data_IF_488619108345
#
_entry.id   IF_488619108345
#
_cell.length_a   1.000
_cell.length_b   1.000
_cell.length_c   1.000
_cell.angle_alpha   90.00
_cell.angle_beta   90.00
_cell.angle_gamma   90.00
#
_symmetry.space_group_name_H-M   'P 1'
#
loop_
_entity.id
_entity.type
_entity.pdbx_description
1 polymer ?
#
# COMPACT_ATOMS: atom_id res chain seq x y z
N UNK A 1 4.29 -2.58 16.06
CA UNK A 1 2.93 -3.05 15.60
C UNK A 1 3.60 -2.89 13.48
N UNK A 2 3.63 -3.41 12.68
CA UNK A 2 3.96 -3.54 11.44
C UNK A 2 2.39 -2.82 11.02
N UNK A 3 2.79 -1.25 11.23
CA UNK A 3 2.30 -0.29 10.36
C UNK A 3 1.72 -0.36 8.65
N UNK A 4 0.98 -0.21 8.07
CA UNK A 4 0.92 -0.15 6.50
C UNK A 4 0.94 1.16 6.40
N UNK A 5 2.07 1.33 5.11
CA UNK A 5 2.64 2.41 4.77
C UNK A 5 1.35 3.11 4.14
N UNK A 6 1.37 4.33 4.52
CA UNK A 6 0.11 5.37 4.31
C UNK A 6 0.64 6.28 3.09
N UNK A 7 0.25 6.54 2.39
CA UNK A 7 0.27 7.65 1.22
C UNK A 7 0.68 8.81 1.80
N UNK A 8 0.80 9.22 2.96
CA UNK A 8 1.05 10.60 3.77
C UNK A 8 2.39 10.38 4.08
N UNK A 9 2.71 8.96 4.27
CA UNK A 9 4.18 8.57 4.73
C UNK A 9 4.88 8.41 3.09
N UNK A 10 4.45 7.39 2.49
CA UNK A 10 5.14 8.08 0.77
C UNK A 10 5.50 9.16 0.58
N UNK A 11 4.29 10.31 0.45
CA UNK A 11 4.59 11.46 0.21
C UNK A 11 5.77 12.39 1.17
N UNK A 12 5.80 11.79 2.48
CA UNK A 12 7.03 12.48 3.11
C UNK A 12 8.11 11.93 2.49
N UNK A 13 8.53 10.66 2.26
CA UNK A 13 9.76 10.10 1.46
C UNK A 13 10.04 10.49 0.40
N UNK A 14 8.98 10.65 -0.25
CA UNK A 14 9.02 11.50 -2.17
C UNK A 14 9.52 12.85 -1.75
N UNK A 15 8.98 13.73 -0.54
CA UNK A 15 9.26 14.87 -0.10
C UNK A 15 11.01 15.04 -0.22
N UNK A 16 11.32 14.05 0.27
CA UNK A 16 13.27 14.07 0.75
C UNK A 16 14.04 14.14 -0.42
N UNK A 17 14.50 15.10 -0.53
CA UNK A 17 16.36 14.98 -1.60
C UNK A 17 17.41 14.98 -0.73
N UNK A 18 18.25 14.30 -0.51
CA UNK A 18 19.41 14.56 0.01
C UNK A 18 20.54 16.06 -0.41
N UNK A 19 20.71 16.52 -0.15
CA UNK A 19 21.32 18.23 -0.23
C UNK A 19 22.82 18.08 -0.36
N UNK A 20 22.99 17.50 0.74
CA UNK A 20 24.86 17.75 1.00
C UNK A 20 25.34 16.40 0.39
N UNK A 21 24.67 15.48 0.26
CA UNK A 21 25.72 14.13 -0.31
C UNK A 21 24.62 13.03 -1.14
N UNK A 22 24.46 11.64 -0.82
CA UNK A 22 23.05 10.73 -1.02
C UNK A 22 22.82 10.58 0.61
N UNK A 23 20.92 9.83 -0.11
CA UNK A 23 20.86 8.48 0.85
C UNK A 23 21.37 7.68 0.03
N UNK A 24 20.86 6.48 1.34
CA UNK A 24 20.55 4.93 1.05
C UNK A 24 19.16 4.87 1.15
N UNK A 25 18.84 3.81 0.59
CA UNK A 25 17.91 2.96 0.74
C UNK A 25 17.80 1.57 0.42
N UNK A 26 17.89 1.06 2.13
CA UNK A 26 17.77 -0.66 1.65
C UNK A 26 16.28 -0.96 2.22
N UNK A 27 15.68 -2.40 1.17
CA UNK A 27 15.05 -3.45 1.15
C UNK A 27 15.59 -4.78 1.69
N UNK A 28 15.05 -5.51 2.65
CA UNK A 28 15.19 -6.92 2.98
C UNK A 28 13.99 -7.33 3.42
N UNK A 29 13.91 -8.66 2.49
CA UNK A 29 12.89 -9.85 2.71
C UNK A 29 13.08 -10.28 3.80
N UNK A 30 11.93 -10.55 4.46
CA UNK A 30 11.50 -10.80 6.06
C UNK A 30 10.82 -11.83 5.99
N UNK A 31 10.19 -12.73 4.71
CA UNK A 31 8.71 -13.65 4.63
C UNK A 31 9.34 -14.77 5.23
N UNK A 32 9.01 -15.52 5.86
CA UNK A 32 9.36 -16.59 6.55
C UNK A 32 9.46 -18.11 5.77
N UNK A 33 8.98 -17.67 4.43
CA UNK A 33 9.47 -18.84 3.30
C UNK A 33 10.79 -18.88 3.06
N UNK A 34 11.23 -17.11 2.87
CA UNK A 34 12.61 -16.87 2.56
C UNK A 34 13.55 -16.83 3.65
N UNK A 35 13.54 -16.33 5.14
CA UNK A 35 13.93 -15.97 5.79
C UNK A 35 13.08 -16.50 7.32
N UNK A 36 13.12 -18.06 7.53
CA UNK A 36 12.43 -18.74 8.84
C UNK A 36 13.29 -18.06 9.87
N UNK A 37 14.46 -18.30 10.21
CA UNK A 37 14.76 -18.12 11.27
C UNK A 37 16.12 -16.69 11.65
N UNK A 38 16.31 -16.17 12.83
CA UNK A 38 16.86 -14.70 12.59
C UNK A 38 18.42 -15.05 12.32
N UNK A 39 18.97 -15.71 12.37
CA UNK A 39 20.34 -16.09 11.55
C UNK A 39 19.72 -15.89 10.02
N UNK A 40 19.25 -16.53 9.25
CA UNK A 40 17.93 -16.23 7.64
C UNK A 40 18.40 -14.50 7.31
N UNK A 41 17.74 -14.04 8.45
CA UNK A 41 17.53 -12.29 8.94
C UNK A 41 18.91 -12.01 8.25
N UNK A 42 19.52 -12.51 9.44
CA UNK A 42 21.05 -11.97 9.32
C UNK A 42 22.01 -12.07 8.31
N UNK A 43 21.67 -12.80 7.84
CA UNK A 43 22.59 -13.37 6.58
C UNK A 43 22.27 -12.51 5.48
N UNK A 44 20.59 -12.24 5.25
CA UNK A 44 20.31 -11.39 4.04
C UNK A 44 20.40 -10.13 4.19
N UNK A 45 20.40 -9.36 5.52
CA UNK A 45 21.00 -8.22 6.36
C UNK A 45 22.49 -8.11 5.82
N UNK A 46 23.60 -8.90 6.08
CA UNK A 46 24.72 -8.67 5.55
C UNK A 46 24.89 -9.02 3.90
N UNK A 47 24.01 -9.67 3.46
CA UNK A 47 24.13 -9.83 1.39
C UNK A 47 23.72 -8.45 1.20
N UNK A 48 22.78 -7.68 1.73
CA UNK A 48 22.39 -6.11 0.93
C UNK A 48 23.20 -5.58 1.59
N UNK A 49 23.77 -5.41 2.98
CA UNK A 49 24.66 -4.29 3.01
C UNK A 49 25.88 -4.35 2.21
N UNK A 50 26.68 -5.77 2.14
CA UNK A 50 27.90 -5.93 1.40
C UNK A 50 27.17 -5.63 -0.28
N UNK A 51 26.32 -6.01 -0.98
CA UNK A 51 25.75 -5.35 -2.35
C UNK A 51 26.21 -3.63 -1.77
N UNK A 52 25.63 -2.89 -0.64
CA UNK A 52 25.78 -1.31 -0.47
C UNK A 52 27.00 -0.85 -0.73
N UNK A 53 27.99 -1.68 -0.16
CA UNK A 53 29.34 -1.30 0.19
C UNK A 53 30.11 -1.23 -1.77
N UNK A 54 29.58 -2.54 -2.30
CA UNK A 54 30.23 -2.76 -3.54
C UNK A 54 29.62 -1.38 -4.45
N UNK A 55 28.23 -0.57 -4.01
CA UNK A 55 28.03 0.57 -5.41
C UNK A 55 29.13 1.44 -4.67
N UNK A 56 29.13 1.59 -3.55
CA UNK A 56 29.64 2.58 -3.10
C UNK A 56 31.18 2.44 -3.67
N UNK A 57 32.04 1.42 -3.60
CA UNK A 57 33.05 1.97 -4.05
C UNK A 57 33.12 1.92 -5.49
N UNK A 58 32.45 1.33 -5.95
CA UNK A 58 32.39 1.54 -8.07
C UNK A 58 31.91 3.05 -7.81
N UNK A 59 30.92 3.79 -7.22
CA UNK A 59 30.74 5.26 -7.35
C UNK A 59 32.25 6.03 -6.46
N UNK A 60 32.85 5.55 -5.90
CA UNK A 60 34.28 6.04 -5.25
C UNK A 60 34.70 7.23 -5.94
N UNK A 61 35.05 7.37 -7.40
CA UNK A 61 35.59 8.35 -7.83
C UNK A 61 34.83 9.65 -7.90
N UNK A 62 33.20 9.88 -8.13
CA UNK A 62 32.24 10.34 -8.59
C UNK A 62 31.70 11.21 -6.86
N UNK A 63 31.83 10.80 -5.78
CA UNK A 63 31.39 11.07 -4.67
C UNK A 63 32.86 11.88 -3.96
N UNK A 64 32.39 12.86 -3.26
CA UNK A 64 33.06 13.95 -2.72
C UNK A 64 33.89 12.93 -1.59
N UNK A 65 34.64 13.00 -0.47
CA UNK A 65 35.32 12.50 0.24
C UNK A 65 34.18 12.50 1.97
N UNK A 66 33.39 13.61 1.83
CA UNK A 66 32.60 13.93 2.98
C UNK A 66 31.68 12.94 2.73
N UNK A 67 31.02 13.01 1.36
CA UNK A 67 29.59 12.12 1.53
C UNK A 67 29.82 10.65 1.27
N UNK A 68 31.20 9.98 0.87
CA UNK A 68 31.61 8.48 1.40
C UNK A 68 31.82 8.07 2.61
N UNK A 69 32.19 9.43 3.67
CA UNK A 69 32.51 8.57 4.79
C UNK A 69 31.10 8.60 5.74
N UNK A 70 30.33 9.44 5.40
CA UNK A 70 29.11 10.00 5.71
C UNK A 70 28.11 8.10 5.45
N UNK A 71 28.32 7.88 4.26
CA UNK A 71 27.52 6.80 3.56
C UNK A 71 28.44 5.64 4.09
N UNK A 72 29.35 5.83 4.90
CA UNK A 72 29.97 4.22 5.12
C UNK A 72 29.32 4.44 6.68
N UNK A 73 29.20 5.67 7.77
CA UNK A 73 28.84 5.76 8.90
C UNK A 73 27.33 5.41 8.65
N UNK A 74 26.45 5.63 7.53
CA UNK A 74 25.17 5.00 7.67
C UNK A 74 25.21 3.58 7.46
N UNK A 75 26.21 2.92 6.92
CA UNK A 75 26.22 1.40 6.85
C UNK A 75 25.98 0.95 7.51
N UNK A 76 27.00 1.55 8.53
CA UNK A 76 27.54 0.76 10.18
C UNK A 76 26.82 0.92 10.91
N UNK A 77 25.77 2.16 10.81
CA UNK A 77 24.32 2.74 11.37
C UNK A 77 23.29 1.85 10.98
N UNK A 78 22.83 1.18 10.02
CA UNK A 78 22.10 0.57 9.71
C UNK A 78 22.23 -0.74 10.10
N UNK A 79 23.61 -1.73 9.89
CA UNK A 79 24.13 -3.00 10.78
C UNK A 79 23.72 -3.00 12.27
N UNK A 80 24.32 -2.12 12.91
CA UNK A 80 24.35 -1.89 14.59
C UNK A 80 22.38 -2.00 14.77
N UNK A 81 21.59 -0.94 14.02
CA UNK A 81 19.95 -1.60 13.89
C UNK A 81 19.41 -2.41 14.20
N UNK A 82 20.06 -3.11 13.18
CA UNK A 82 19.64 -5.15 13.16
C UNK A 82 20.06 -5.98 13.95
N UNK A 83 20.77 -5.05 14.48
CA UNK A 83 21.80 -6.51 15.59
C UNK A 83 20.88 -5.57 16.89
N UNK A 84 20.54 -4.26 16.98
CA UNK A 84 20.83 -4.50 18.74
C UNK A 84 18.90 -3.66 18.65
N UNK A 85 18.52 -3.26 17.16
CA UNK A 85 16.89 -2.27 17.37
C UNK A 85 15.88 -2.88 17.04
N UNK A 86 16.34 -4.25 15.88
CA UNK A 86 15.19 -4.36 15.16
C UNK A 86 14.19 -5.72 15.95
N UNK A 87 12.95 -5.76 15.74
CA UNK A 87 12.16 -6.74 16.13
C UNK A 87 11.35 -7.01 15.36
N UNK A 88 11.22 -8.56 14.67
CA UNK A 88 10.32 -8.51 13.47
C UNK A 88 9.29 -8.14 13.53
N UNK A 89 8.53 -8.98 14.64
CA UNK A 89 7.04 -8.82 15.03
C UNK A 89 6.13 -8.40 13.66
N UNK A 90 5.99 -10.08 13.24
CA UNK A 90 5.14 -10.52 12.14
C UNK A 90 5.25 -9.62 10.39
N UNK A 91 6.30 -8.68 10.50
CA UNK A 91 6.70 -7.95 9.42
C UNK A 91 7.37 -8.95 8.33
N UNK A 92 7.23 -9.24 6.64
CA UNK A 92 7.62 -9.56 6.05
C UNK A 92 8.27 -9.19 5.09
N UNK A 93 8.71 -7.56 5.35
CA UNK A 93 9.80 -6.89 4.88
C UNK A 93 10.32 -5.71 5.68
N UNK A 94 11.19 -5.13 5.26
CA UNK A 94 11.83 -4.16 5.96
C UNK A 94 12.35 -3.05 4.98
N UNK A 95 12.26 -1.53 5.55
CA UNK A 95 12.50 -0.89 4.49
C UNK A 95 13.23 0.49 5.63
N UNK A 96 14.75 0.72 5.72
CA UNK A 96 15.33 1.42 6.17
C UNK A 96 15.93 2.40 5.19
N UNK A 97 15.42 3.72 5.41
CA UNK A 97 16.20 4.78 4.88
C UNK A 97 17.25 5.44 5.68
N UNK A 98 18.19 6.06 5.25
CA UNK A 98 19.67 7.16 5.40
C UNK A 98 20.13 7.73 4.98
N UNK A 99 20.53 9.37 5.64
CA UNK A 99 21.11 10.02 4.79
C UNK A 99 21.55 11.07 5.81
N UNK A 100 22.61 10.81 6.47
CA UNK A 100 23.85 10.92 7.51
C UNK A 100 23.98 12.82 7.82
N UNK A 101 24.37 13.08 6.29
CA UNK A 101 24.65 14.27 6.28
C UNK A 101 23.20 15.71 6.09
N UNK A 102 22.43 14.85 6.16
CA UNK A 102 20.93 15.68 5.91
C UNK A 102 20.47 15.25 7.55
N UNK A 103 20.85 14.54 7.99
CA UNK A 103 20.15 14.23 9.97
C UNK A 103 19.11 13.56 8.94
N UNK A 104 18.93 12.70 8.19
CA UNK A 104 17.19 12.09 7.88
C UNK A 104 17.92 10.37 8.53
N UNK A 105 16.88 9.65 9.14
CA UNK A 105 16.54 8.47 9.48
C UNK A 105 14.76 7.84 9.50
N UNK A 106 15.01 6.99 8.78
CA UNK A 106 13.18 6.73 8.73
C UNK A 106 13.35 5.18 8.54
N UNK A 107 12.54 4.07 9.43
CA UNK A 107 12.53 2.77 9.46
C UNK A 107 10.94 2.33 9.24
N UNK A 108 10.65 1.29 8.19
CA UNK A 108 9.40 0.86 7.88
C UNK A 108 9.11 -0.36 8.03
N UNK A 109 8.93 -1.24 8.93
CA UNK A 109 8.23 -2.74 8.84
C UNK A 109 6.99 -2.30 7.89
N UNK A 110 7.55 -4.17 7.18
CA UNK A 110 6.34 -3.99 5.57
C UNK A 110 5.10 -5.57 6.01
N UNK A 111 4.35 -4.86 5.88
CA UNK A 111 3.50 -6.55 6.00
C UNK A 111 3.83 -7.67 5.06
N UNK A 112 3.69 -6.83 4.22
CA UNK A 112 3.55 -7.76 2.79
C UNK A 112 5.59 -8.12 1.87
N UNK A 113 6.11 -9.07 1.89
CA UNK A 113 6.80 -9.48 1.08
C UNK A 113 7.92 -8.35 -0.12
N UNK A 114 8.99 -7.71 0.35
CA UNK A 114 9.95 -6.82 -0.52
C UNK A 114 10.99 -8.05 -0.83
N UNK A 115 11.10 -7.45 -2.49
CA UNK A 115 12.24 -8.17 -2.71
C UNK A 115 13.65 -7.31 -1.57
N UNK A 116 14.76 -7.81 -1.96
CA UNK A 116 16.25 -7.36 -1.64
C UNK A 116 16.75 -6.23 -2.23
N UNK A 117 16.80 -5.02 -2.19
CA UNK A 117 17.49 -3.59 -2.54
C UNK A 117 18.28 -3.20 -1.84
N UNK A 118 18.96 -2.17 -2.67
CA UNK A 118 20.31 -1.02 -2.33
C UNK A 118 20.06 -0.34 -3.12
N UNK A 119 19.90 1.20 -3.06
CA UNK A 119 20.41 2.42 -4.01
C UNK A 119 20.80 3.03 -2.61
N UNK A 120 21.63 3.44 -3.63
CA UNK A 120 22.53 5.01 -3.57
C UNK A 120 22.39 6.36 -4.35
N UNK A 121 21.16 6.95 -3.90
CA UNK A 121 20.99 8.08 -4.86
C UNK A 121 20.56 9.54 -4.03
N UNK A 122 20.71 10.53 -4.61
CA UNK A 122 19.89 11.54 -3.75
C UNK A 122 18.18 11.84 -3.72
N UNK A 123 17.62 10.61 -3.90
CA UNK A 123 16.66 10.73 -3.52
C UNK A 123 16.10 9.63 -2.96
N UNK A 124 15.05 8.90 -2.47
CA UNK A 124 15.20 7.25 -1.68
C UNK A 124 14.14 6.44 -2.36
N UNK A 125 14.71 5.50 -2.58
CA UNK A 125 13.98 4.62 -3.69
C UNK A 125 13.02 4.47 -3.09
N UNK A 126 11.59 4.65 -3.88
CA UNK A 126 10.31 4.07 -2.94
C UNK A 126 9.40 3.24 -4.04
N UNK A 127 9.58 2.79 -5.46
CA UNK A 127 9.31 1.51 -6.09
C UNK A 127 8.43 0.09 -5.59
N UNK A 128 9.44 -0.44 -4.30
CA UNK A 128 8.82 -1.16 -3.44
C UNK A 128 8.17 -1.10 -2.77
N UNK A 129 7.72 0.04 -2.00
CA UNK A 129 6.50 0.44 -1.00
C UNK A 129 5.35 0.85 -2.15
N UNK A 130 5.60 1.68 -3.48
CA UNK A 130 4.39 1.95 -4.03
C UNK A 130 3.69 0.85 -4.72
N UNK A 131 4.00 0.32 -4.45
CA UNK A 131 2.95 -1.85 -4.93
C UNK A 131 2.68 -1.77 -3.71
N UNK A 132 2.82 -1.50 -2.34
CA UNK A 132 1.74 -2.07 -1.02
C UNK A 132 0.90 -0.89 -0.83
N UNK A 133 1.43 0.55 -1.38
CA UNK A 133 0.23 1.29 -1.16
C UNK A 133 -1.16 1.79 -2.13
N UNK A 134 -0.77 0.68 -3.43
CA UNK A 134 -1.90 0.91 -4.26
C UNK A 134 -3.23 -0.24 -4.08
N UNK A 135 -3.30 -1.34 -3.04
CA UNK A 135 -3.89 -2.05 -2.30
C UNK A 135 -3.99 -1.06 -1.18
N UNK A 136 -3.59 -0.20 -0.17
CA UNK A 136 -3.43 0.75 1.12
C UNK A 136 -4.71 1.27 1.26
N UNK A 137 -5.82 0.97 0.76
CA UNK A 137 -7.17 1.02 1.52
C UNK A 137 -7.35 0.32 2.80
N UNK A 138 -7.09 0.64 3.92
CA UNK A 138 -7.70 -0.45 5.10
C UNK A 138 -8.48 -1.40 4.80
N UNK A 139 -8.89 -2.49 4.92
CA UNK A 139 -9.83 -3.49 4.56
C UNK A 139 -10.21 -3.74 6.08
N UNK A 140 -11.70 -3.19 6.18
CA UNK A 140 -11.88 -3.92 7.75
C UNK A 140 -13.21 -4.60 7.34
N UNK A 141 -12.97 -6.28 8.22
CA UNK A 141 -14.14 -7.51 7.84
C UNK A 141 -14.98 -7.56 8.64
N UNK A 142 -16.19 -6.60 9.08
CA UNK A 142 -16.97 -7.55 9.84
C UNK A 142 -18.28 -8.52 9.88
N UNK A 143 -17.97 -9.72 10.44
CA UNK A 143 -18.41 -10.68 11.18
C UNK A 143 -20.06 -10.65 12.11
N UNK A 144 -21.44 -11.05 11.15
CA UNK A 144 -22.08 -10.14 11.99
C UNK A 144 -23.15 -11.63 11.72
N UNK A 145 -23.09 -11.75 12.84
CA UNK A 145 -24.38 -13.12 13.38
C UNK A 145 -25.91 -12.53 14.22
N UNK A 146 -26.68 -13.40 14.41
CA UNK A 146 -27.70 -12.99 15.30
C UNK A 146 -27.19 -12.66 16.94
N UNK A 147 -25.87 -13.27 17.23
CA UNK A 147 -25.06 -13.12 18.06
C UNK A 147 -23.55 -12.70 18.09
N UNK A 148 -23.64 -13.17 17.04
CA UNK A 148 -21.43 -12.88 16.79
C UNK A 148 -22.17 -11.19 16.24
N UNK A 149 -20.89 -10.52 16.41
CA UNK A 149 -20.57 -9.27 16.14
C UNK A 149 -19.19 -8.60 16.13
N UNK A 150 -18.64 -9.26 15.25
CA UNK A 150 -16.99 -8.76 15.59
C UNK A 150 -16.23 -8.11 14.31
N UNK A 151 -15.09 -6.95 14.43
CA UNK A 151 -14.91 -6.55 13.45
C UNK A 151 -13.23 -6.78 13.21
N UNK A 152 -12.93 -7.17 12.54
CA UNK A 152 -11.37 -7.33 12.40
C UNK A 152 -10.84 -6.28 11.01
N UNK A 153 -9.50 -6.03 11.41
CA UNK A 153 -8.83 -5.04 10.43
C UNK A 153 -7.85 -6.27 9.69
N UNK A 154 -7.79 -6.54 8.22
CA UNK A 154 -6.27 -6.97 7.19
C UNK A 154 -5.29 -6.35 7.50
N UNK A 155 -4.61 -7.14 7.99
CA UNK A 155 -3.15 -6.57 8.07
C UNK A 155 -2.04 -7.48 7.04
N UNK A 156 -1.80 -7.39 6.27
CA UNK A 156 -0.59 -8.19 5.20
C UNK A 156 -2.24 -9.52 4.86
N UNK A 157 -1.67 -10.62 5.15
CA UNK A 157 -2.55 -12.16 4.87
C UNK A 157 -3.04 -12.27 6.36
N UNK A 158 -3.30 -11.51 7.40
CA UNK A 158 -3.92 -11.54 8.18
C UNK A 158 -4.89 -11.04 8.68
N UNK A 159 -5.87 -11.54 9.49
CA UNK A 159 -7.38 -10.66 10.50
C UNK A 159 -6.84 -10.22 11.43
N UNK A 160 -6.99 -9.79 11.98
CA UNK A 160 -6.58 -9.12 13.26
C UNK A 160 -8.20 -8.60 13.97
N UNK A 161 -8.43 -8.82 15.19
CA UNK A 161 -9.67 -8.65 16.00
C UNK A 161 -9.64 -6.73 16.36
N UNK A 162 -10.36 -5.57 15.95
CA UNK A 162 -10.47 -4.83 16.66
C UNK A 162 -11.38 -4.86 17.50
N UNK A 163 -12.81 -5.20 17.78
CA UNK A 163 -13.51 -4.91 18.26
C UNK A 163 -14.83 -5.94 18.31
N UNK A 164 -15.28 -6.80 19.62
CA UNK A 164 -16.21 -7.77 19.82
C UNK A 164 -17.30 -7.21 19.95
N UNK A 165 -18.84 -7.34 19.69
CA UNK A 165 -19.95 -7.05 20.47
C UNK A 165 -20.68 -8.27 20.28
N UNK A 166 -20.35 -9.30 20.63
CA UNK A 166 -20.69 -10.66 20.87
C UNK A 166 -21.73 -11.01 22.11
N UNK A 167 -22.47 -11.01 22.13
CA UNK A 167 -23.67 -11.39 22.98
C UNK A 167 -24.45 -12.27 22.67
N UNK A 168 -25.07 -13.30 23.92
CA UNK A 168 -26.03 -14.29 24.26
C UNK A 168 -27.43 -13.87 24.04
N UNK A 169 -27.61 -14.41 22.79
CA UNK A 169 -29.22 -14.32 22.30
C UNK A 169 -29.99 -15.46 22.75
N UNK A 170 -31.02 -15.26 23.55
CA UNK A 170 -32.44 -16.82 23.87
C UNK A 170 -32.63 -17.02 22.52
N UNK A 171 -32.12 -18.76 22.57
CA UNK A 171 -32.99 -19.51 21.79
C UNK A 171 -34.46 -19.31 21.40
N UNK A 172 -34.80 -19.58 20.13
CA UNK A 172 -36.43 -20.07 19.68
C UNK A 172 -36.80 -21.13 20.58
N UNK A 173 -37.45 -21.11 21.24
CA UNK A 173 -38.03 -22.45 21.94
C UNK A 173 -39.62 -22.61 20.81
N UNK A 174 -39.09 -23.76 20.02
CA UNK A 174 -40.74 -24.21 19.57
C UNK A 174 -41.96 -24.83 20.23
N UNK A 175 -42.28 -24.26 21.17
CA UNK A 175 -43.09 -24.54 22.15
C UNK A 175 -44.75 -23.67 21.54
N UNK A 176 -45.63 -24.36 20.67
CA UNK A 176 -46.68 -23.99 20.04
C UNK A 176 -47.45 -22.54 20.84
N UNK A 177 -48.25 -21.24 20.46
CA UNK A 177 -49.42 -20.96 21.31
C UNK A 177 -49.19 -19.49 20.96
N UNK A 178 -50.08 -18.56 21.59
CA UNK A 178 -50.20 -17.07 21.37
C UNK A 178 -49.23 -16.38 21.94
N UNK A 179 -48.26 -17.17 22.84
CA UNK A 179 -47.24 -16.49 23.05
C UNK A 179 -45.58 -16.40 22.61
N UNK A 180 -45.48 -17.14 21.81
CA UNK A 180 -44.68 -17.74 20.39
C UNK A 180 -44.46 -16.40 19.70
N UNK A 181 -45.45 -15.38 18.74
CA UNK A 181 -45.29 -14.53 18.28
C UNK A 181 -44.95 -13.69 19.22
N UNK A 182 -45.75 -12.99 20.46
CA UNK A 182 -44.93 -12.55 21.61
C UNK A 182 -43.38 -12.13 21.42
N UNK A 183 -42.80 -13.57 21.97
CA UNK A 183 -41.71 -14.14 21.94
C UNK A 183 -40.74 -13.85 20.81
N UNK A 184 -40.78 -14.18 19.48
CA UNK A 184 -40.53 -14.16 18.44
C UNK A 184 -39.84 -12.55 18.15
N UNK A 185 -40.90 -12.03 18.30
CA UNK A 185 -40.66 -10.38 18.35
C UNK A 185 -39.69 -9.55 19.23
N UNK A 186 -40.25 -10.11 20.44
CA UNK A 186 -38.75 -9.57 21.53
C UNK A 186 -37.42 -10.45 20.82
N UNK A 187 -37.37 -11.50 20.53
CA UNK A 187 -35.69 -11.83 19.73
C UNK A 187 -35.51 -11.14 18.99
N UNK A 188 -36.24 -10.67 17.85
CA UNK A 188 -35.71 -10.00 16.86
C UNK A 188 -35.74 -8.51 17.01
N UNK A 189 -36.15 -8.07 18.42
CA UNK A 189 -35.88 -6.24 18.71
C UNK A 189 -34.89 -6.72 19.47
N UNK A 190 -34.31 -8.00 19.64
CA UNK A 190 -32.77 -8.37 20.52
C UNK A 190 -31.58 -8.27 19.69
N UNK A 191 -31.71 -9.07 18.40
CA UNK A 191 -31.48 -9.07 17.11
C UNK A 191 -30.95 -7.62 16.58
N UNK A 192 -31.78 -6.80 16.23
CA UNK A 192 -31.87 -5.82 15.75
C UNK A 192 -30.81 -5.16 17.10
N UNK A 193 -31.01 -4.64 18.27
CA UNK A 193 -30.16 -4.01 18.82
C UNK A 193 -29.09 -4.33 19.07
N UNK A 194 -28.79 -5.57 18.63
CA UNK A 194 -27.24 -6.36 18.67
C UNK A 194 -26.80 -5.67 18.09
N UNK A 195 -27.79 -5.69 15.98
CA UNK A 195 -27.11 -5.27 14.93
C UNK A 195 -26.41 -3.97 15.10
N UNK A 196 -27.57 -3.09 15.56
CA UNK A 196 -27.34 -1.47 15.69
C UNK A 196 -25.74 -1.50 16.49
N UNK A 197 -25.08 -1.83 17.85
CA UNK A 197 -24.22 -2.09 17.92
C UNK A 197 -23.22 -2.40 17.50
N UNK A 198 -23.41 -2.99 16.62
CA UNK A 198 -21.84 -3.72 15.63
C UNK A 198 -21.88 -2.55 14.81
N UNK A 199 -23.09 -2.43 13.75
CA UNK A 199 -23.09 -1.15 13.43
C UNK A 199 -22.65 0.47 13.73
N UNK A 200 -22.85 0.58 14.70
CA UNK A 200 -21.84 2.13 15.62
C UNK A 200 -21.01 1.64 16.13
N UNK A 201 -20.30 0.58 16.09
CA UNK A 201 -18.63 -0.09 16.10
C UNK A 201 -18.37 0.04 14.68
N UNK A 202 -18.56 -0.98 13.91
CA UNK A 202 -18.07 -0.03 12.47
C UNK A 202 -18.09 1.11 12.07
N UNK A 203 -18.82 2.00 12.37
CA UNK A 203 -18.88 3.10 11.78
C UNK A 203 -17.40 4.01 12.60
N UNK A 204 -17.31 3.68 13.87
CA UNK A 204 -16.27 4.49 14.65
C UNK A 204 -14.98 3.88 13.89
N UNK A 205 -14.65 2.41 13.63
CA UNK A 205 -13.66 1.97 12.72
C UNK A 205 -13.15 2.71 11.83
N UNK A 206 -14.74 3.21 10.35
CA UNK A 206 -14.62 3.21 9.74
C UNK A 206 -13.90 4.99 9.63
N UNK A 207 -14.25 5.60 10.35
CA UNK A 207 -14.31 7.45 10.92
C UNK A 207 -12.68 7.09 11.47
N UNK A 208 -12.11 6.24 12.35
CA UNK A 208 -11.03 6.13 12.33
C UNK A 208 -9.82 5.48 11.18
N UNK A 209 -10.15 5.17 10.04
CA UNK A 209 -9.46 4.84 8.70
C UNK A 209 -10.02 5.33 7.66
N UNK A 210 -9.59 6.73 7.30
CA UNK A 210 -10.00 7.25 5.96
C UNK A 210 -9.95 6.19 5.47
N UNK A 211 -10.79 6.09 4.05
CA UNK A 211 -10.43 5.41 2.44
C UNK A 211 -10.85 3.42 2.89
N UNK A 212 -11.20 3.51 4.41
CA UNK A 212 -11.47 2.19 4.62
C UNK A 212 -12.20 1.44 3.98
N UNK A 213 -12.18 0.24 3.63
CA UNK A 213 -12.91 -0.52 2.52
C UNK A 213 -13.89 -1.63 3.79
N UNK A 214 -14.60 -2.03 3.60
CA UNK A 214 -15.70 -2.93 4.72
C UNK A 214 -16.47 -4.26 3.71
N UNK A 215 -15.78 -5.07 4.57
CA UNK A 215 -16.51 -6.72 3.62
C UNK A 215 -17.72 -7.45 4.95
N UNK A 216 -18.67 -7.64 4.57
CA UNK A 216 -19.49 -8.03 5.45
C UNK A 216 -19.82 -9.66 5.72
N UNK A 217 -19.79 -9.84 6.51
CA UNK A 217 -19.58 -11.57 6.33
C UNK A 217 -20.27 -12.09 7.37
N UNK A 218 -21.78 -13.05 6.22
CA UNK A 218 -22.54 -13.43 7.85
C UNK A 218 -23.64 -14.37 6.77
N UNK A 219 -25.05 -15.18 7.23
CA UNK A 219 -25.48 -15.48 6.63
C UNK A 219 -26.55 -14.31 5.38
N UNK A 220 -26.57 -15.30 3.92
CA UNK A 220 -27.47 -14.17 3.31
C UNK A 220 -28.81 -13.58 3.90
N UNK A 221 -29.30 -14.79 4.90
CA UNK A 221 -30.86 -14.38 5.00
C UNK A 221 -30.82 -13.50 6.23
N UNK A 222 -29.89 -12.68 6.66
CA UNK A 222 -29.66 -11.32 7.02
C UNK A 222 -29.15 -9.97 6.70
N UNK A 223 -28.39 -10.89 5.73
CA UNK A 223 -27.70 -9.26 4.61
C UNK A 223 -28.92 -8.24 4.50
N UNK A 224 -30.11 -8.08 3.85
CA UNK A 224 -30.66 -7.33 3.89
C UNK A 224 -31.08 -6.15 5.02
N UNK A 225 -31.59 -6.93 6.22
CA UNK A 225 -31.93 -6.57 7.78
C UNK A 225 -30.56 -5.90 8.09
N UNK A 226 -29.21 -6.30 8.20
CA UNK A 226 -28.06 -5.75 8.62
C UNK A 226 -27.91 -4.73 8.15
N UNK A 227 -27.71 -4.63 6.44
CA UNK A 227 -27.38 -3.84 5.61
C UNK A 227 -28.45 -2.04 5.93
N UNK A 228 -29.52 -2.65 6.65
CA UNK A 228 -30.73 -1.44 6.73
C UNK A 228 -30.21 -0.17 7.92
N UNK A 229 -29.36 -1.30 9.04
CA UNK A 229 -29.31 -1.01 10.05
C UNK A 229 -27.77 -0.10 10.14
N UNK A 230 -27.11 -0.22 9.12
CA UNK A 230 -25.90 0.28 8.56
C UNK A 230 -26.10 2.58 8.07
N UNK A 231 -25.05 3.36 8.50
CA UNK A 231 -24.82 4.17 8.37
C UNK A 231 -24.84 4.48 6.69
N UNK A 232 -24.94 5.78 6.10
CA UNK A 232 -24.68 5.82 4.79
C UNK A 232 -23.29 5.81 4.20
N UNK A 233 -22.44 6.45 5.15
CA UNK A 233 -21.10 6.61 5.45
C UNK A 233 -20.56 4.86 5.23
N UNK A 234 -20.63 4.30 6.36
CA UNK A 234 -20.00 2.76 6.24
C UNK A 234 -21.01 2.06 4.93
N UNK A 235 -22.14 1.93 4.10
CA UNK A 235 -22.55 1.45 3.07
C UNK A 235 -21.94 1.89 2.01
N UNK A 236 -22.08 3.25 2.12
CA UNK A 236 -20.77 3.75 0.39
C UNK A 236 -19.48 3.32 0.62
N UNK A 237 -18.98 2.50 1.78
CA UNK A 237 -17.52 1.91 1.75
C UNK A 237 -17.26 0.07 1.89
N UNK A 238 -18.75 -0.65 1.89
CA UNK A 238 -19.03 -1.91 1.45
C UNK A 238 -18.47 -2.17 0.26
N UNK A 239 -17.44 -2.89 0.06
CA UNK A 239 -16.98 -3.80 -0.62
C UNK A 239 -17.76 -4.83 -1.25
N UNK A 240 -18.63 -5.66 -0.74
CA UNK A 240 -19.52 -6.41 -1.02
C UNK A 240 -19.67 -7.15 0.66
N UNK A 241 -20.39 -8.48 0.51
CA UNK A 241 -21.38 -9.55 1.62
C UNK A 241 -20.77 -10.74 0.74
N UNK A 242 -19.92 -11.62 1.86
CA UNK A 242 -20.11 -13.36 1.65
C UNK A 242 -20.76 -13.98 3.11
N UNK A 243 -20.82 -15.73 3.04
CA UNK A 243 -21.55 -15.99 3.66
C UNK A 243 -20.14 -16.93 4.20
N UNK A 244 -19.96 -16.80 5.65
CA UNK A 244 -19.70 -18.15 6.46
C UNK A 244 -20.05 -18.69 7.69
N UNK A 245 -19.70 -19.56 7.92
CA UNK A 245 -20.40 -19.71 9.72
C UNK A 245 -20.19 -18.79 10.73
N UNK A 246 -20.71 -19.56 11.67
CA UNK A 246 -21.14 -18.47 12.69
C UNK A 246 -19.88 -18.50 13.97
N UNK A 247 -19.02 -19.42 13.49
CA UNK A 247 -18.00 -20.10 14.14
C UNK A 247 -16.48 -19.77 13.34
N UNK A 248 -16.60 -19.44 12.51
CA UNK A 248 -15.27 -19.34 11.34
C UNK A 248 -14.37 -18.15 11.98
N UNK A 249 -12.98 -19.09 11.79
CA UNK A 249 -12.06 -18.70 12.76
C UNK A 249 -11.42 -17.52 11.69
N UNK A 250 -10.71 -16.78 11.97
CA UNK A 250 -10.04 -15.44 11.47
C UNK A 250 -9.45 -16.26 9.74
N UNK A 251 -8.83 -17.32 9.85
CA UNK A 251 -8.26 -18.02 8.79
C UNK A 251 -9.35 -18.12 7.74
N UNK A 252 -10.48 -18.87 8.08
CA UNK A 252 -11.57 -19.05 7.17
C UNK A 252 -12.10 -18.01 6.52
N UNK A 253 -12.74 -17.18 7.46
CA UNK A 253 -13.19 -15.69 7.04
C UNK A 253 -12.26 -15.21 6.20
N UNK A 254 -10.79 -15.09 5.99
CA UNK A 254 -9.98 -14.32 4.82
C UNK A 254 -10.16 -15.09 3.99
N UNK A 255 -10.29 -16.79 3.62
CA UNK A 255 -10.47 -17.20 2.68
C UNK A 255 -11.84 -16.92 1.97
N UNK A 256 -13.32 -16.54 2.82
CA UNK A 256 -14.22 -16.30 2.63
C UNK A 256 -14.17 -14.73 1.72
N UNK A 257 -13.71 -14.18 2.29
CA UNK A 257 -13.72 -12.36 1.95
C UNK A 257 -12.48 -11.82 0.88
N UNK A 258 -11.94 -12.67 0.38
CA UNK A 258 -10.24 -13.08 -0.69
C UNK A 258 -11.41 -12.56 -1.72
N UNK A 259 -12.15 -13.85 -2.22
CA UNK A 259 -12.73 -13.31 -3.30
C UNK A 259 -13.36 -11.79 -3.96
N UNK A 260 -14.33 -11.57 -2.23
CA UNK A 260 -14.99 -10.41 -2.92
C UNK A 260 -14.41 -9.21 -3.00
N UNK A 261 -12.85 -9.23 -1.94
CA UNK A 261 -12.15 -8.19 -2.47
C UNK A 261 -11.22 -8.30 -4.16
N UNK A 262 -10.74 -9.24 -4.23
CA UNK A 262 -10.49 -9.67 -5.91
C UNK A 262 -11.37 -8.64 -6.49
N UNK A 263 -12.51 -9.29 -6.89
CA UNK A 263 -14.06 -9.23 -7.54
C UNK A 263 -14.12 -7.38 -7.07
N UNK A 264 -14.21 -6.93 -6.09
CA UNK A 264 -13.77 -5.59 -6.23
C UNK A 264 -13.00 -4.58 -6.16
N UNK A 265 -11.25 -5.01 -6.10
CA UNK A 265 -10.30 -4.40 -6.76
C UNK A 265 -10.05 -4.43 -8.16
N UNK A 266 -10.61 -5.36 -8.98
CA UNK A 266 -10.88 -5.57 -10.22
C UNK A 266 -11.81 -4.55 -11.11
N UNK A 267 -12.57 -4.49 -10.18
CA UNK A 267 -13.93 -3.65 -10.89
C UNK A 267 -13.30 -2.02 -10.83
N UNK A 268 -12.57 -1.70 -9.32
CA UNK A 268 -12.28 -0.30 -9.73
C UNK A 268 -10.90 -0.07 -10.57
N UNK A 269 -10.20 -1.42 -10.69
CA UNK A 269 -9.04 -1.13 -11.96
C UNK A 269 -9.72 -0.87 -13.19
N UNK A 270 -10.91 -1.93 -13.68
CA UNK A 270 -11.20 -1.39 -15.08
C UNK A 270 -11.85 -0.03 -15.16
N UNK A 271 -12.75 0.15 -14.05
CA UNK A 271 -12.96 1.71 -13.82
C UNK A 271 -12.05 3.00 -14.15
N UNK A 272 -10.75 2.75 -13.46
CA UNK A 272 -9.80 3.42 -13.41
C UNK A 272 -8.78 3.42 -15.32
N UNK A 273 -8.59 2.40 -15.86
CA UNK A 273 -8.33 1.67 -17.09
C UNK A 273 -9.03 2.70 -18.24
N UNK A 274 -10.87 2.09 -18.06
CA UNK A 274 -11.40 3.00 -19.03
C UNK A 274 -11.51 4.65 -18.85
N UNK A 275 -11.52 5.20 -17.48
CA UNK A 275 -11.19 6.68 -17.18
C UNK A 275 -10.39 7.32 -18.11
N UNK A 276 -9.08 6.49 -18.12
CA UNK A 276 -7.55 6.66 -18.81
C UNK A 276 -8.11 6.82 -20.10
N UNK A 277 -9.07 5.39 -20.73
CA UNK A 277 -8.61 5.32 -22.11
C UNK A 277 -10.02 5.95 -22.92
N UNK A 278 -10.81 6.54 -22.15
CA UNK A 278 -11.87 7.96 -22.51
C UNK A 278 -11.12 9.06 -23.00
N UNK A 279 -10.24 9.58 -22.00
CA UNK A 279 -9.35 11.25 -21.94
C UNK A 279 -8.12 10.48 -23.15
N UNK A 280 -7.76 9.80 -23.00
CA UNK A 280 -6.52 9.18 -24.13
C UNK A 280 -7.29 9.19 -25.57
N UNK A 281 -8.22 8.37 -25.58
CA UNK A 281 -8.96 8.48 -27.01
C UNK A 281 -9.57 10.39 -27.79
N UNK A 282 -9.23 11.07 -26.49
CA UNK A 282 -10.33 12.14 -27.06
C UNK A 282 -9.08 13.48 -26.66
N UNK A 283 -7.77 13.06 -26.84
CA UNK A 283 -6.69 13.55 -26.99
C UNK A 283 -6.88 14.68 -25.62
N UNK A 284 -7.33 14.02 -24.77
CA UNK A 284 -7.89 14.87 -22.87
C UNK A 284 -6.71 14.76 -21.93
N UNK A 285 -7.04 14.73 -21.15
CA UNK A 285 -6.10 15.25 -19.79
C UNK A 285 -5.59 13.33 -19.51
N UNK A 286 -4.77 12.78 -20.45
CA UNK A 286 -4.29 11.37 -20.09
C UNK A 286 -2.42 11.47 -20.83
N UNK A 287 -1.79 11.17 -20.64
CA UNK A 287 -0.71 10.38 -21.19
C UNK A 287 -0.49 8.98 -20.87
N UNK A 288 0.05 8.93 -21.91
CA UNK A 288 0.25 7.08 -22.87
C UNK A 288 1.89 6.80 -22.79
N UNK A 289 2.51 6.27 -21.96
CA UNK A 289 3.88 5.61 -22.34
C UNK A 289 4.78 6.49 -21.63
N UNK A 290 6.18 6.09 -20.96
CA UNK A 290 6.73 6.61 -20.72
C UNK A 290 7.14 8.23 -20.82
N UNK A 291 7.41 8.38 -21.86
CA UNK A 291 7.85 9.75 -22.73
C UNK A 291 6.81 11.19 -22.10
N UNK A 292 5.66 10.52 -22.22
CA UNK A 292 4.71 11.54 -21.79
C UNK A 292 3.83 11.52 -20.15
N UNK A 293 3.83 10.31 -19.94
CA UNK A 293 3.94 9.96 -18.43
C UNK A 293 5.30 11.14 -17.68
N UNK A 294 6.70 10.78 -17.82
CA UNK A 294 7.63 11.54 -17.44
C UNK A 294 7.54 13.20 -17.64
N UNK A 295 7.52 13.06 -19.03
CA UNK A 295 7.20 14.72 -19.33
C UNK A 295 5.83 15.46 -18.11
N UNK A 296 4.89 14.71 -18.04
CA UNK A 296 3.84 15.62 -16.90
C UNK A 296 4.13 14.90 -15.47
N UNK A 297 5.27 13.80 -15.11
CA UNK A 297 5.04 13.96 -14.02
C UNK A 297 6.44 15.29 -13.73
N UNK A 298 7.03 15.52 -14.38
CA UNK A 298 8.03 16.56 -14.22
C UNK A 298 7.29 18.00 -14.02
N UNK A 299 6.37 18.15 -15.00
CA UNK A 299 5.52 18.97 -14.82
C UNK A 299 4.12 19.66 -13.94
N UNK A 300 4.53 18.61 -12.98
CA UNK A 300 3.50 18.35 -11.61
C UNK A 300 1.75 17.95 -12.89
N UNK A 301 1.48 17.95 -13.49
CA UNK A 301 0.37 17.65 -14.01
C UNK A 301 -0.82 16.54 -13.97
N UNK A 302 0.43 15.26 -13.08
CA UNK A 302 -0.24 13.89 -12.76
C UNK A 302 -1.37 14.45 -11.54
N UNK A 303 -2.95 13.63 -11.86
CA UNK A 303 -3.59 13.48 -10.93
C UNK A 303 -3.40 11.94 -10.30
N UNK A 304 -3.31 11.09 -11.32
CA UNK A 304 -2.99 9.76 -10.77
C UNK A 304 -1.91 9.25 -12.09
N UNK A 305 -1.04 8.66 -11.28
CA UNK A 305 0.19 7.66 -12.01
C UNK A 305 -1.04 6.20 -12.39
N UNK A 306 -0.58 5.53 -12.96
CA UNK A 306 -0.70 3.77 -13.64
C UNK A 306 0.04 3.00 -13.80
N UNK A 307 0.39 2.36 -13.45
CA UNK A 307 1.69 1.46 -13.75
C UNK A 307 1.54 -0.06 -13.69
N UNK A 308 2.12 -0.40 -14.67
CA UNK A 308 1.81 -2.06 -14.52
C UNK A 308 2.98 -2.90 -14.02
N UNK A 309 2.70 -3.77 -12.95
CA UNK A 309 3.70 -4.36 -12.35
C UNK A 309 4.66 -5.02 -12.93
N UNK A 310 5.88 -4.84 -12.45
CA UNK A 310 7.03 -5.39 -12.87
C UNK A 310 7.42 -4.13 -14.25
N UNK A 311 7.08 -3.47 -14.78
CA UNK A 311 7.56 -2.37 -16.02
C UNK A 311 8.51 -1.31 -15.26
N UNK A 312 9.44 -0.90 -16.22
CA UNK A 312 9.94 0.05 -15.90
C UNK A 312 10.70 0.65 -17.01
N UNK A 313 11.41 1.61 -17.34
CA UNK A 313 12.21 2.02 -18.60
C UNK A 313 13.74 2.69 -18.23
N UNK A 314 14.56 2.97 -18.75
CA UNK A 314 15.57 3.62 -18.71
C UNK A 314 14.91 5.06 -18.73
N UNK A 315 15.68 5.97 -17.74
CA UNK A 315 15.35 7.31 -17.37
C UNK A 315 16.52 7.89 -17.12
N UNK A 316 16.17 9.43 -17.43
CA UNK A 316 17.46 10.58 -17.20
C UNK A 316 16.89 11.91 -16.37
N UNK A 317 17.56 12.60 -15.86
CA UNK A 317 16.90 13.69 -14.88
C UNK A 317 18.00 14.60 -14.93
N UNK A 318 17.50 15.76 -15.50
CA UNK A 318 18.27 17.09 -15.41
C UNK A 318 19.02 17.32 -14.11
N UNK A 319 20.11 17.67 -13.53
CA UNK A 319 20.57 17.77 -12.46
C UNK A 319 20.22 19.27 -11.70
N UNK A 320 19.71 20.18 -12.69
CA UNK A 320 19.77 21.37 -12.54
C UNK A 320 17.72 21.73 -12.10
N UNK A 321 17.03 21.55 -12.79
CA UNK A 321 16.02 21.38 -12.89
C UNK A 321 14.67 20.21 -12.48
N UNK A 322 15.54 18.78 -12.32
CA UNK A 322 14.35 17.75 -12.24
C UNK A 322 13.88 17.50 -13.26
N UNK A 323 13.64 17.69 -14.45
CA UNK A 323 12.85 17.21 -15.52
C UNK A 323 13.70 15.64 -15.78
N UNK A 324 12.65 15.21 -15.97
CA UNK A 324 12.76 13.42 -16.13
C UNK A 324 12.66 13.29 -17.50
N UNK A 325 13.30 12.38 -18.57
CA UNK A 325 13.03 12.10 -19.89
C UNK A 325 13.56 10.85 -19.91
N UNK A 326 13.00 10.05 -21.15
CA UNK A 326 13.58 8.37 -21.58
C UNK A 326 15.04 8.74 -22.35
N UNK A 327 15.02 9.36 -22.88
CA UNK A 327 16.50 9.82 -23.52
C UNK A 327 17.74 10.04 -23.15
N UNK A 328 18.71 9.78 -23.41
CA UNK A 328 19.95 10.98 -22.90
C UNK A 328 19.85 11.77 -23.91
N UNK A 329 21.01 12.85 -23.46
CA UNK A 329 21.10 14.26 -24.14
C UNK A 329 20.72 15.17 -23.03
N UNK A 330 20.58 16.87 -23.75
CA UNK A 330 20.72 18.11 -22.89
C UNK A 330 19.34 18.22 -22.56
N UNK A 331 18.84 18.86 -21.04
CA UNK A 331 17.46 19.19 -20.99
C UNK A 331 16.82 20.08 -21.83
N UNK A 332 15.96 20.09 -22.40
CA UNK A 332 14.90 21.02 -23.25
C UNK A 332 14.73 21.95 -22.73
N UNK A 333 15.15 22.33 -21.23
CA UNK A 333 14.57 23.61 -20.32
C UNK A 333 15.79 24.51 -20.25
N UNK A 334 16.77 24.04 -19.96
CA UNK A 334 17.87 24.75 -19.43
C UNK A 334 19.37 24.28 -20.40
N UNK A 335 19.40 23.33 -21.50
CA UNK A 335 20.14 22.52 -22.15
C UNK A 335 21.28 22.11 -21.24
N UNK A 336 21.05 21.53 -19.92
CA UNK A 336 22.17 20.81 -19.12
C UNK A 336 22.22 19.51 -19.69
N UNK A 337 23.64 18.69 -19.39
CA UNK A 337 23.98 17.40 -19.57
C UNK A 337 22.45 16.64 -18.70
N UNK A 338 21.55 15.77 -18.82
CA UNK A 338 20.53 14.80 -18.37
C UNK A 338 22.05 13.79 -17.99
N UNK A 339 21.90 13.48 -16.38
CA UNK A 339 22.53 12.62 -15.32
C UNK A 339 21.29 11.13 -16.05
N UNK A 340 22.31 9.87 -15.66
CA UNK A 340 21.18 8.27 -15.52
C UNK A 340 21.02 8.45 -14.78
N UNK A 341 19.50 8.03 -14.28
CA UNK A 341 19.20 7.31 -12.90
C UNK A 341 18.39 5.63 -13.50
N UNK A 342 17.96 5.50 -12.20
CA UNK A 342 18.09 3.79 -11.80
C UNK A 342 16.46 3.50 -12.46
N UNK A 343 15.63 4.12 -12.57
CA UNK A 343 14.18 3.76 -13.20
C UNK A 343 13.53 4.71 -13.76
N UNK A 344 12.83 5.03 -14.58
CA UNK A 344 11.64 5.57 -14.71
C UNK A 344 10.44 5.99 -14.11
N UNK A 345 9.88 4.63 -13.42
CA UNK A 345 9.28 4.37 -12.78
C UNK A 345 9.34 5.38 -11.21
N UNK A 346 10.84 5.11 -10.36
CA UNK A 346 10.90 5.81 -9.10
C UNK A 346 10.98 7.40 -9.23
N UNK A 347 11.34 7.73 -10.30
CA UNK A 347 11.32 9.29 -11.08
C UNK A 347 9.96 9.70 -11.15
N UNK A 348 8.70 8.65 -11.78
CA UNK A 348 7.66 9.03 -12.16
C UNK A 348 7.26 9.08 -10.71
N UNK A 349 7.15 8.28 -10.03
CA UNK A 349 6.60 8.32 -8.55
C UNK A 349 7.18 9.51 -7.82
N UNK A 350 8.17 9.64 -7.74
CA UNK A 350 9.05 10.94 -6.71
C UNK A 350 7.83 12.30 -7.33
N UNK A 351 8.19 12.39 -8.71
CA UNK A 351 7.08 13.71 -8.98
C UNK A 351 6.06 13.58 -9.22
N UNK A 352 5.49 12.37 -9.12
CA UNK A 352 3.56 12.37 -9.22
C UNK A 352 3.24 12.87 -7.36
N UNK A 353 4.20 11.94 -6.74
CA UNK A 353 3.72 12.49 -5.20
C UNK A 353 3.94 13.72 -4.80
N UNK A 354 5.00 14.00 -4.79
CA UNK A 354 5.73 15.27 -4.86
C UNK A 354 4.49 16.64 -5.03
N UNK A 355 4.18 16.07 -6.10
CA UNK A 355 3.38 17.25 -6.40
C UNK A 355 1.77 17.11 -6.06
N UNK A 356 1.78 15.51 -5.37
CA UNK A 356 0.23 15.51 -4.41
C UNK A 356 -0.60 14.66 -5.32
N UNK A 357 -0.16 13.92 -6.53
CA UNK A 357 -0.61 13.23 -7.48
C UNK A 357 -0.79 11.66 -6.21
N UNK A 358 -1.65 10.98 -7.08
CA UNK A 358 -1.71 9.38 -6.21
C UNK A 358 -1.08 8.28 -7.51
N UNK A 359 -0.51 7.18 -7.00
CA UNK A 359 -0.29 6.53 -7.76
C UNK A 359 -1.09 4.75 -7.64
N UNK A 360 -0.84 4.23 -9.01
CA UNK A 360 -1.85 3.03 -8.43
C UNK A 360 -1.09 1.91 -9.67
N UNK A 361 -0.89 0.76 -8.94
CA UNK A 361 -0.63 -0.06 -9.21
C UNK A 361 -0.97 -1.75 -9.89
N UNK A 362 -1.03 -1.59 -11.20
CA UNK A 362 -2.05 -2.60 -11.49
C UNK A 362 -1.23 -3.81 -11.35
N UNK A 363 -1.84 -4.86 -10.95
CA UNK A 363 -1.22 -6.07 -10.64
C UNK A 363 -2.31 -7.47 -11.42
N UNK A 364 -1.11 -8.25 -12.19
CA UNK A 364 -1.93 -9.45 -12.97
C UNK A 364 -2.49 -8.86 -14.45
N UNK A 365 -2.30 -7.60 -14.38
CA UNK A 365 -2.86 -7.06 -15.77
C UNK A 365 -1.84 -6.57 -16.87
N UNK A 366 -2.38 -6.35 -18.04
CA UNK A 366 -1.66 -6.51 -19.57
C UNK A 366 -2.01 -5.12 -19.70
N UNK A 367 -3.61 -4.54 -19.05
CA UNK A 367 -3.35 -3.18 -20.24
C UNK A 367 -2.74 -2.66 -20.70
N UNK A 368 -1.76 -2.11 -19.83
CA UNK A 368 -1.82 -0.83 -20.22
C UNK A 368 0.28 -1.34 -21.07
N UNK A 369 0.15 -2.81 -21.58
CA UNK A 369 1.33 -3.15 -22.38
C UNK A 369 1.47 -2.53 -23.42
N UNK A 370 0.57 -2.60 -24.49
CA UNK A 370 0.36 -1.39 -25.56
C UNK A 370 1.06 0.09 -25.25
N UNK A 371 1.00 0.70 -24.41
CA UNK A 371 1.85 1.51 -24.16
C UNK A 371 3.03 2.11 -23.09
N UNK A 372 3.74 0.64 -23.09
CA UNK A 372 4.69 0.13 -22.43
C UNK A 372 4.80 0.11 -21.28
N UNK A 373 3.70 -0.23 -20.57
CA UNK A 373 3.25 -0.66 -18.83
C UNK A 373 3.10 1.01 -18.38
N UNK A 374 3.05 1.72 -18.51
CA UNK A 374 2.85 2.88 -17.93
C UNK A 374 1.76 3.81 -18.60
N UNK A 375 0.56 4.82 -17.58
CA UNK A 375 -0.28 5.68 -18.40
C UNK A 375 -0.52 6.70 -17.36
N UNK A 376 -1.02 7.58 -17.39
CA UNK A 376 -1.53 8.65 -16.39
C UNK A 376 -3.03 9.53 -16.66
N UNK A 377 -3.66 9.54 -15.36
CA UNK A 377 -4.63 10.55 -15.76
C UNK A 377 -4.41 12.06 -15.33
N UNK A 378 -4.26 12.80 -15.90
CA UNK A 378 -3.90 14.33 -15.53
C UNK A 378 -5.06 15.22 -14.98
N UNK A 379 -4.50 16.21 -14.06
CA UNK A 379 -5.43 17.40 -14.18
C UNK A 379 -5.50 18.15 -14.90
N UNK A 380 -5.30 18.96 -16.04
CA UNK A 380 -5.25 19.34 -16.41
C UNK A 380 -4.44 19.70 -17.84
#
# INVERSE_FOLDING_TARGET
>A
MAGMVSWEQLRELAGFRAQTGCAVSIYVNLDPSVAPTPPDVEARVHSVLAHAERQLEERKSHLPREAREALKADLLRIDAWFDDGFERQGARGVAVFAAGLDNFWSTLTIPDPVADAVTIAAELYLTPLARLVGHGEATLVAHVGRERGVVYRLQGSQLMEIADETESVPGRHDQGGWSQARYGRHIDEIVERHWRRVAATLETCVRQLPGARVVLVGAEDMRSDFEDVLSNDVKSRVAGWTAAEAHADPAQLLEAVRPVLEKWWAGREDALLERWREEAGRNGRAAAGWEQTLEAASDGRIELLLVQDGTDAPAFQCPQCGRAQVSNGSCPLDGTTMETREGGLDLALHHTLAHGGTVHVLRERQDLAPVGGVAALLRF
#
